data_IF_903564536029
#
_entry.id   IF_903564536029
#
_cell.length_a   1.000
_cell.length_b   1.000
_cell.length_c   1.000
_cell.angle_alpha   90.00
_cell.angle_beta   90.00
_cell.angle_gamma   90.00
#
_symmetry.space_group_name_H-M   'P 1'
#
loop_
_entity.id
_entity.type
_entity.pdbx_description
1 polymer ?
#
# COMPACT_ATOMS: atom_id res chain seq x y z
N UNK A 1 -32.21 -4.57 6.86
CA UNK A 1 -31.81 -6.08 5.93
C UNK A 1 -30.76 -5.21 4.99
N UNK A 2 -30.98 -4.14 4.41
CA UNK A 2 -30.11 -3.83 2.91
C UNK A 2 -28.65 -3.37 3.74
N UNK A 3 -28.66 -2.98 5.00
CA UNK A 3 -26.84 -2.52 5.51
C UNK A 3 -26.49 -3.67 5.61
N UNK A 4 -27.00 -4.85 6.17
CA UNK A 4 -26.44 -6.01 6.50
C UNK A 4 -25.93 -6.76 5.30
N UNK A 5 -26.58 -6.58 4.03
CA UNK A 5 -26.00 -7.17 2.68
C UNK A 5 -25.08 -5.97 2.33
N UNK A 6 -24.89 -5.29 2.71
CA UNK A 6 -23.45 -4.20 2.09
C UNK A 6 -22.59 -4.70 3.04
N UNK A 7 -23.09 -4.67 4.34
CA UNK A 7 -21.73 -5.18 5.55
C UNK A 7 -21.40 -6.79 4.83
N UNK A 8 -21.74 -7.39 4.36
CA UNK A 8 -21.61 -9.02 4.26
C UNK A 8 -20.85 -8.74 2.55
N UNK A 9 -21.32 -8.01 1.73
CA UNK A 9 -20.27 -8.20 0.33
C UNK A 9 -18.64 -7.22 0.86
N UNK A 10 -19.06 -6.11 1.31
CA UNK A 10 -18.23 -5.38 1.99
C UNK A 10 -16.82 -6.28 3.09
N UNK A 11 -17.82 -7.10 3.33
CA UNK A 11 -16.91 -8.02 4.43
C UNK A 11 -16.34 -9.37 3.68
N UNK A 12 -16.91 -9.89 2.79
CA UNK A 12 -16.68 -10.56 1.89
C UNK A 12 -15.74 -10.46 1.12
N UNK A 13 -15.48 -9.54 0.47
CA UNK A 13 -14.38 -9.13 -0.51
C UNK A 13 -13.66 -8.92 0.59
N UNK A 14 -13.51 -7.75 1.78
CA UNK A 14 -12.56 -7.65 3.00
C UNK A 14 -12.13 -8.97 3.06
N UNK A 15 -13.06 -10.35 3.91
CA UNK A 15 -12.34 -11.51 4.18
C UNK A 15 -12.00 -12.00 3.26
N UNK A 16 -12.53 -12.34 1.64
CA UNK A 16 -11.19 -13.42 0.83
C UNK A 16 -10.39 -13.01 0.34
N UNK A 17 -9.87 -11.29 0.38
CA UNK A 17 -9.13 -10.69 -0.37
C UNK A 17 -8.06 -10.83 0.56
N UNK A 18 -8.18 -10.60 2.24
CA UNK A 18 -7.56 -10.55 3.23
C UNK A 18 -6.86 -11.82 3.27
N UNK A 19 -6.99 -12.65 2.48
CA UNK A 19 -6.29 -14.21 3.43
C UNK A 19 -4.94 -14.32 1.87
N UNK A 20 -5.13 -13.65 1.16
CA UNK A 20 -4.16 -13.20 -0.15
C UNK A 20 -3.50 -12.23 0.36
N UNK A 21 -3.52 -10.88 0.57
CA UNK A 21 -2.64 -10.10 1.15
C UNK A 21 -2.02 -10.22 2.77
N UNK A 22 -3.26 -10.45 3.59
CA UNK A 22 -2.68 -10.95 4.82
C UNK A 22 -1.37 -11.96 4.77
N UNK A 23 -1.34 -12.75 3.71
CA UNK A 23 -0.36 -13.86 3.55
C UNK A 23 1.08 -13.63 2.63
N UNK A 24 1.00 -12.32 2.05
CA UNK A 24 1.79 -11.68 1.91
C UNK A 24 2.71 -10.92 2.61
N UNK A 25 2.02 -10.09 3.18
CA UNK A 25 1.92 -9.13 4.44
C UNK A 25 2.65 -10.42 5.75
N UNK A 26 1.94 -11.27 6.08
CA UNK A 26 2.16 -12.44 7.30
C UNK A 26 3.58 -12.58 6.48
N UNK A 27 4.18 -13.06 5.94
CA UNK A 27 4.45 -13.54 5.15
C UNK A 27 6.54 -13.13 5.02
N UNK A 28 5.91 -11.43 4.89
CA UNK A 28 6.42 -10.44 4.99
C UNK A 28 7.16 -10.14 6.00
N UNK A 29 6.14 -10.09 7.06
CA UNK A 29 6.74 -9.86 8.60
C UNK A 29 7.05 -10.87 9.35
N UNK A 30 6.44 -12.44 9.15
CA UNK A 30 7.26 -13.20 10.14
C UNK A 30 8.91 -14.02 9.71
N UNK A 31 8.68 -13.43 8.58
CA UNK A 31 10.26 -13.46 8.03
C UNK A 31 11.10 -12.74 8.95
N UNK A 32 10.70 -10.66 8.63
CA UNK A 32 11.51 -10.24 9.23
C UNK A 32 11.38 -10.83 10.45
N UNK A 33 10.52 -10.76 11.59
CA UNK A 33 10.80 -11.10 12.83
C UNK A 33 11.89 -12.46 13.51
N UNK A 34 11.80 -13.39 12.58
CA UNK A 34 12.48 -14.46 12.68
C UNK A 34 13.79 -13.98 12.20
N UNK A 35 14.38 -13.44 11.63
CA UNK A 35 15.58 -12.63 11.55
C UNK A 35 16.35 -11.63 12.39
N UNK A 36 15.20 -10.81 13.04
CA UNK A 36 15.52 -10.39 14.35
C UNK A 36 16.09 -10.95 15.82
N UNK A 37 15.51 -12.62 15.52
CA UNK A 37 15.26 -13.23 16.61
C UNK A 37 17.06 -14.09 16.23
N UNK A 38 17.41 -14.40 15.21
CA UNK A 38 18.46 -15.01 14.53
C UNK A 38 19.37 -13.67 14.93
N UNK A 39 19.63 -12.41 14.47
CA UNK A 39 20.60 -11.29 14.66
C UNK A 39 20.97 -11.25 16.19
N UNK A 40 19.90 -11.36 17.31
CA UNK A 40 19.93 -11.54 18.50
C UNK A 40 20.73 -12.23 19.21
N UNK A 41 20.78 -13.44 18.83
CA UNK A 41 21.34 -14.89 18.95
C UNK A 41 23.24 -14.52 18.40
N UNK A 42 23.03 -14.26 17.21
CA UNK A 42 24.44 -13.55 16.83
C UNK A 42 25.17 -12.80 17.78
N UNK A 43 24.63 -11.87 18.17
CA UNK A 43 24.85 -10.72 19.37
C UNK A 43 25.55 -11.20 20.75
N UNK A 44 24.21 -11.99 20.92
CA UNK A 44 24.64 -12.87 22.52
C UNK A 44 26.07 -13.88 22.20
N UNK A 45 25.98 -14.11 21.00
CA UNK A 45 27.00 -15.03 20.51
C UNK A 45 28.76 -14.29 20.43
N UNK A 46 28.62 -12.80 20.14
CA UNK A 46 29.59 -11.96 19.99
C UNK A 46 29.72 -11.48 21.66
N UNK A 47 29.10 -11.11 22.23
CA UNK A 47 29.48 -10.46 24.13
C UNK A 47 30.32 -11.65 24.50
N UNK A 48 29.68 -13.05 24.17
CA UNK A 48 31.01 -14.37 24.98
C UNK A 48 32.51 -14.05 24.61
N UNK A 49 32.42 -13.49 23.84
CA UNK A 49 33.99 -13.52 23.52
C UNK A 49 34.99 -11.92 23.86
N UNK A 50 34.18 -11.51 24.76
CA UNK A 50 34.90 -9.85 25.12
C UNK A 50 35.64 -9.68 26.31
N UNK A 51 35.56 -11.31 26.80
CA UNK A 51 35.74 -11.15 28.63
C UNK A 51 37.26 -11.02 28.89
N UNK A 52 38.05 -10.58 27.87
CA UNK A 52 39.45 -10.24 28.16
C UNK A 52 40.71 -8.99 27.26
N UNK A 53 40.04 -7.67 27.80
CA UNK A 53 41.09 -6.51 27.87
C UNK A 53 40.31 -6.03 28.95
N UNK A 54 41.12 -5.64 30.21
CA UNK A 54 41.12 -4.72 31.39
C UNK A 54 41.94 -4.15 31.04
N UNK A 55 41.72 -2.60 30.94
CA UNK A 55 42.27 -1.43 31.22
C UNK A 55 41.66 -0.72 32.31
N UNK A 56 42.18 -0.36 33.36
CA UNK A 56 42.44 0.62 34.40
C UNK A 56 41.63 2.21 34.39
N UNK A 57 40.79 2.53 34.97
CA UNK A 57 40.33 4.10 34.74
C UNK A 57 40.06 4.54 36.43
N UNK A 58 40.90 5.22 36.67
CA UNK A 58 40.51 5.89 37.80
C UNK A 58 39.79 6.72 38.17
N UNK A 59 39.43 6.57 39.28
CA UNK A 59 38.10 6.92 40.08
C UNK A 59 38.49 8.86 40.58
N UNK A 60 37.76 9.60 39.48
CA UNK A 60 36.89 10.74 40.27
C UNK A 60 36.46 11.76 39.09
N UNK A 61 35.13 11.61 38.30
CA UNK A 61 34.32 12.43 38.33
C UNK A 61 33.21 12.45 37.91
N UNK A 62 31.48 13.11 39.05
CA UNK A 62 30.85 13.09 38.88
C UNK A 62 30.31 13.27 37.44
N UNK A 63 29.59 12.69 36.65
CA UNK A 63 28.88 13.03 35.11
C UNK A 63 27.76 12.18 34.98
N UNK A 64 26.83 12.86 34.63
CA UNK A 64 25.38 12.19 34.10
C UNK A 64 25.43 10.48 33.36
N UNK A 65 24.68 9.73 33.47
CA UNK A 65 24.59 8.64 32.92
C UNK A 65 24.61 9.00 31.52
N UNK A 66 25.49 9.08 30.55
CA UNK A 66 25.35 9.24 29.14
C UNK A 66 24.46 8.42 29.07
N UNK A 67 23.17 8.25 27.83
CA UNK A 67 22.14 7.80 27.52
C UNK A 67 22.70 6.87 26.58
N UNK A 68 23.17 5.85 26.24
CA UNK A 68 23.58 5.06 24.95
C UNK A 68 22.40 5.17 24.45
N UNK A 69 22.72 6.13 23.18
CA UNK A 69 21.96 6.49 22.08
C UNK A 69 22.52 5.10 21.51
N UNK A 70 22.00 3.83 21.62
CA UNK A 70 21.94 3.13 20.07
C UNK A 70 21.37 4.08 19.45
N UNK A 71 22.39 3.81 17.99
CA UNK A 71 22.58 4.86 17.16
C UNK A 71 21.81 3.97 15.93
N UNK A 72 20.42 4.96 15.95
CA UNK A 72 19.28 3.99 14.75
C UNK A 72 20.44 4.27 13.66
N UNK A 73 20.11 2.78 13.76
CA UNK A 73 21.31 2.58 11.48
C UNK A 73 21.37 4.23 11.30
N UNK A 74 22.46 4.58 10.65
CA UNK A 74 22.88 6.17 10.23
C UNK A 74 21.81 5.47 8.95
N UNK A 75 21.17 6.73 8.52
CA UNK A 75 20.31 6.77 7.00
C UNK A 75 21.56 7.04 6.01
N UNK A 76 22.32 6.00 5.70
CA UNK A 76 23.67 6.33 5.23
C UNK A 76 23.62 5.93 3.71
N UNK A 77 23.90 6.61 2.79
CA UNK A 77 23.92 6.86 1.39
C UNK A 77 22.62 6.65 0.44
N UNK A 78 22.05 7.34 -0.35
CA UNK A 78 21.27 7.14 -1.03
C UNK A 78 21.57 6.50 -2.36
N UNK A 79 21.08 5.71 -2.66
CA UNK A 79 21.64 4.10 -3.68
C UNK A 79 21.60 4.54 -5.30
N UNK A 80 22.31 5.15 -6.24
CA UNK A 80 21.61 5.40 -7.22
C UNK A 80 20.64 4.21 -8.34
N UNK A 81 21.60 3.24 -8.10
CA UNK A 81 20.97 1.37 -8.55
C UNK A 81 21.42 1.01 -7.07
N UNK A 82 19.99 0.24 -7.42
CA UNK A 82 20.05 -0.96 -6.02
C UNK A 82 19.35 -2.07 -6.97
N UNK A 83 19.94 -3.20 -6.21
CA UNK A 83 19.66 -4.73 -6.98
C UNK A 83 19.11 -4.97 -5.61
N UNK A 84 17.67 -6.17 -5.23
CA UNK A 84 17.38 -6.59 -4.61
C UNK A 84 17.29 -8.25 -4.90
N UNK A 85 17.74 -9.52 -4.24
CA UNK A 85 17.30 -10.64 -4.60
C UNK A 85 16.72 -11.06 -3.38
N UNK A 86 15.89 -11.71 -3.48
CA UNK A 86 14.32 -12.44 -2.34
C UNK A 86 14.28 -10.98 -1.42
N UNK A 87 13.82 -11.69 -0.29
CA UNK A 87 13.28 -10.34 0.64
C UNK A 87 13.92 -10.02 1.69
N UNK A 88 14.37 -8.58 1.24
CA UNK A 88 15.38 -7.65 1.87
C UNK A 88 16.99 -8.19 2.21
N UNK A 89 17.22 -8.63 0.84
CA UNK A 89 18.38 -8.86 1.07
C UNK A 89 18.80 -8.51 -0.61
N UNK A 90 20.27 -8.33 -0.78
CA UNK A 90 20.88 -7.65 -0.11
C UNK A 90 20.42 -6.61 1.27
N UNK A 91 21.50 -6.39 2.57
CA UNK A 91 20.61 -5.96 3.71
C UNK A 91 20.72 -4.69 3.26
N UNK A 92 21.65 -3.89 2.29
CA UNK A 92 21.03 -2.11 2.40
C UNK A 92 20.06 -2.12 1.57
N UNK A 93 18.91 -3.16 0.54
CA UNK A 93 17.73 -2.68 0.45
C UNK A 93 16.80 -2.11 1.73
N UNK A 94 17.43 -1.90 2.87
CA UNK A 94 16.52 -1.50 4.33
C UNK A 94 17.30 -0.26 4.38
N UNK A 95 18.68 0.30 4.00
CA UNK A 95 19.15 1.79 4.87
C UNK A 95 18.80 2.46 3.99
N UNK A 96 19.52 1.40 2.68
CA UNK A 96 19.40 3.19 1.47
C UNK A 96 18.24 3.36 0.92
N UNK A 97 18.05 4.43 0.96
CA UNK A 97 16.83 5.16 0.03
C UNK A 97 17.62 4.99 -1.74
N UNK A 98 16.34 5.01 -2.32
CA UNK A 98 16.88 4.87 -4.09
C UNK A 98 16.40 5.90 -4.55
N UNK A 99 17.54 6.46 -5.23
CA UNK A 99 17.32 7.95 -6.11
C UNK A 99 17.93 7.54 -7.37
N UNK A 100 17.06 6.60 -8.74
CA UNK A 100 17.45 6.26 -10.39
C UNK A 100 16.50 4.82 -9.95
N UNK A 101 17.32 3.92 -10.18
CA UNK A 101 17.06 2.26 -10.68
C UNK A 101 17.08 0.89 -9.65
N UNK A 102 15.96 0.64 -9.03
CA UNK A 102 15.69 -0.96 -8.33
C UNK A 102 15.24 -1.64 -9.47
N UNK A 103 16.35 -2.88 -9.30
CA UNK A 103 16.06 -4.24 -10.16
C UNK A 103 15.21 -5.02 -8.49
N UNK A 104 14.33 -5.61 -8.83
CA UNK A 104 14.01 -6.72 -7.60
C UNK A 104 13.69 -8.35 -8.14
N UNK A 105 14.83 -9.18 -8.23
CA UNK A 105 14.38 -10.24 -8.24
C UNK A 105 14.34 -11.93 -7.04
N UNK A 106 13.18 -12.70 -7.06
CA UNK A 106 11.87 -12.53 -7.69
C UNK A 106 11.44 -10.91 -6.37
N UNK A 107 12.05 -10.97 -5.87
CA UNK A 107 11.36 -9.75 -4.40
C UNK A 107 12.21 -8.57 -4.38
N UNK A 108 11.51 -7.88 -3.89
CA UNK A 108 12.66 -7.10 -3.55
C UNK A 108 11.82 -5.68 -2.62
N UNK A 109 12.10 -5.51 -1.33
CA UNK A 109 11.28 -4.25 -0.72
C UNK A 109 11.71 -3.76 0.65
N UNK A 110 11.56 -2.42 1.19
CA UNK A 110 12.01 -1.81 2.12
C UNK A 110 12.41 -0.33 2.37
N UNK A 111 13.07 0.39 1.10
CA UNK A 111 13.17 1.53 0.74
C UNK A 111 12.49 2.45 0.36
N UNK A 112 12.85 3.40 0.66
CA UNK A 112 12.06 4.48 -0.26
C UNK A 112 12.62 4.79 -1.79
N UNK A 113 11.89 4.89 -2.87
CA UNK A 113 12.54 4.99 -4.16
C UNK A 113 11.95 6.24 -5.07
N UNK A 114 12.87 7.27 -5.11
CA UNK A 114 12.35 8.43 -6.29
C UNK A 114 13.15 7.99 -7.54
N UNK A 115 12.49 7.73 -8.56
CA UNK A 115 12.56 6.78 -9.91
C UNK A 115 11.82 5.36 -10.41
N UNK A 116 12.45 4.74 -10.91
CA UNK A 116 12.26 3.46 -11.48
C UNK A 116 12.85 2.14 -10.05
N UNK A 117 11.21 1.59 -9.84
CA UNK A 117 11.45 0.17 -9.37
C UNK A 117 10.52 -1.56 -9.99
N UNK A 118 11.59 -1.89 -10.73
CA UNK A 118 11.18 -2.91 -11.38
C UNK A 118 11.31 -4.20 -10.49
N UNK A 119 10.39 -4.99 -10.46
CA UNK A 119 10.02 -6.34 -9.61
C UNK A 119 10.13 -7.42 -10.68
N UNK A 120 10.57 -8.69 -10.49
CA UNK A 120 9.87 -9.81 -10.96
C UNK A 120 8.69 -9.97 -10.47
N UNK A 121 8.37 -10.16 -9.63
CA UNK A 121 7.35 -11.09 -8.67
C UNK A 121 6.61 -10.11 -8.18
N UNK A 122 7.14 -9.07 -7.08
CA UNK A 122 6.50 -8.42 -6.10
C UNK A 122 7.73 -7.36 -5.47
N UNK A 123 7.14 -6.52 -4.69
CA UNK A 123 7.94 -4.77 -4.62
C UNK A 123 6.94 -4.48 -3.74
N UNK A 124 7.66 -4.05 -1.91
CA UNK A 124 7.01 -3.28 -1.31
C UNK A 124 8.09 -2.01 -0.62
N UNK A 125 7.89 -0.74 -1.21
CA UNK A 125 8.45 -0.18 -0.83
C UNK A 125 7.72 0.68 0.77
N UNK A 126 8.33 2.10 0.71
CA UNK A 126 8.04 2.92 1.86
C UNK A 126 7.52 3.92 1.02
N UNK A 127 7.61 4.42 0.41
CA UNK A 127 7.64 5.74 -0.52
C UNK A 127 7.54 5.62 -1.62
N UNK A 128 7.20 6.13 -2.59
CA UNK A 128 7.60 6.01 -4.55
C UNK A 128 7.51 7.59 -4.68
N UNK A 129 8.12 8.12 -5.63
CA UNK A 129 8.16 9.19 -5.81
C UNK A 129 8.87 9.03 -7.68
N UNK A 130 7.61 8.25 -8.49
CA UNK A 130 8.29 7.66 -9.89
C UNK A 130 7.18 6.42 -10.31
N UNK A 131 8.30 5.56 -11.51
CA UNK A 131 7.08 4.35 -12.22
C UNK A 131 7.60 3.17 -10.79
N UNK A 132 6.79 2.20 -10.15
CA UNK A 132 6.68 0.98 -9.86
C UNK A 132 5.89 -0.08 -10.56
N UNK A 133 6.93 -0.95 -11.06
CA UNK A 133 6.36 -2.04 -12.16
C UNK A 133 6.72 -3.48 -11.71
N UNK A 134 5.72 -4.56 -11.37
CA UNK A 134 5.80 -5.65 -10.35
C UNK A 134 5.10 -6.50 -11.82
N UNK A 135 5.64 -8.27 -11.69
CA UNK A 135 4.28 -8.71 -12.49
C UNK A 135 2.88 -9.27 -11.17
N UNK A 136 3.23 -9.84 -9.77
CA UNK A 136 2.34 -9.45 -9.49
C UNK A 136 1.73 -8.54 -8.20
N UNK A 137 2.49 -8.24 -7.67
CA UNK A 137 2.52 -7.30 -6.20
C UNK A 137 3.43 -6.00 -6.46
N UNK A 138 2.68 -4.80 -6.28
CA UNK A 138 2.79 -3.55 -5.99
C UNK A 138 2.67 -2.83 -4.32
N UNK A 139 3.47 -2.63 -4.02
CA UNK A 139 2.96 -2.85 -2.29
C UNK A 139 3.64 -1.21 -2.07
N UNK A 140 2.88 -0.02 -1.05
CA UNK A 140 3.75 1.29 -0.47
C UNK A 140 2.81 1.37 0.56
N UNK A 141 3.93 1.45 1.68
CA UNK A 141 3.30 1.74 3.21
C UNK A 141 2.97 2.66 3.54
N UNK A 142 3.78 4.41 2.60
CA UNK A 142 3.99 5.79 2.52
C UNK A 142 3.12 6.34 1.73
N UNK A 143 3.76 7.43 1.86
CA UNK A 143 2.82 8.20 0.49
C UNK A 143 3.65 8.11 -0.47
N UNK A 144 2.53 8.42 -1.54
CA UNK A 144 3.47 7.94 -2.97
C UNK A 144 3.05 8.74 -3.98
N UNK A 145 4.08 9.50 -5.04
CA UNK A 145 3.60 9.94 -5.73
C UNK A 145 4.23 9.10 -7.66
N UNK A 146 3.03 8.91 -8.34
CA UNK A 146 3.65 8.19 -9.33
C UNK A 146 3.04 7.69 -10.12
N UNK A 147 3.22 6.51 -10.56
CA UNK A 147 2.75 5.48 -11.26
C UNK A 147 3.03 3.53 -11.02
N UNK A 148 2.10 3.13 -10.80
CA UNK A 148 1.78 1.57 -10.19
C UNK A 148 1.69 0.57 -11.01
N UNK A 149 2.71 -0.35 -11.83
CA UNK A 149 1.74 -1.22 -12.55
C UNK A 149 2.35 -2.54 -12.19
N UNK A 150 0.95 -3.22 -12.24
CA UNK A 150 0.93 -5.11 -11.38
C UNK A 150 0.38 -5.65 -12.40
N UNK A 151 0.63 -7.25 -12.70
CA UNK A 151 -0.59 -7.65 -13.03
C UNK A 151 -1.62 -8.54 -11.80
N UNK A 152 -0.91 -8.28 -11.00
CA UNK A 152 -2.00 -8.83 -9.75
C UNK A 152 -2.51 -7.86 -9.01
N UNK A 153 -1.90 -7.20 -7.81
CA UNK A 153 -2.14 -6.29 -6.97
C UNK A 153 -1.51 -4.71 -6.31
N UNK A 154 -2.23 -4.05 -6.16
CA UNK A 154 -1.20 -2.94 -6.19
C UNK A 154 -1.97 -2.29 -4.50
N UNK A 155 -1.32 -2.01 -3.12
CA UNK A 155 -1.36 -2.13 -2.12
C UNK A 155 -1.21 -1.04 -1.77
N UNK A 156 -2.03 0.42 -0.99
CA UNK A 156 -0.98 1.39 -0.71
C UNK A 156 -1.96 1.70 0.33
N UNK A 157 -1.09 1.84 1.63
CA UNK A 157 -1.31 2.05 3.29
C UNK A 157 -2.16 3.53 3.79
N UNK A 158 -1.11 4.15 2.71
CA UNK A 158 -1.51 5.84 2.76
C UNK A 158 -2.27 6.50 1.98
N UNK A 159 -1.39 7.47 0.96
CA UNK A 159 -1.81 8.56 0.18
C UNK A 159 -1.15 8.15 -0.81
N UNK A 160 -1.72 7.70 -1.91
CA UNK A 160 -1.30 7.20 -3.21
C UNK A 160 -1.74 8.59 -4.30
N UNK A 161 -0.91 9.28 -4.85
CA UNK A 161 -0.96 10.24 -5.88
C UNK A 161 -0.54 9.90 -7.28
N UNK A 162 -1.20 9.42 -8.38
CA UNK A 162 -1.01 9.13 -9.87
C UNK A 162 -1.90 7.89 -10.30
N UNK A 163 -1.15 7.17 -10.72
CA UNK A 163 -1.76 6.28 -12.29
C UNK A 163 -1.73 4.69 -11.23
N UNK A 164 -2.51 3.98 -11.04
CA UNK A 164 -2.71 2.82 -10.62
C UNK A 164 -3.02 2.09 -11.34
N UNK A 165 -2.58 0.40 -11.79
CA UNK A 165 -3.23 -0.24 -13.13
C UNK A 165 -2.77 -1.53 -12.34
N UNK A 166 -3.62 -2.41 -11.83
CA UNK A 166 -3.49 -3.62 -11.57
C UNK A 166 -4.81 -4.48 -11.43
N UNK A 167 -4.93 -5.92 -11.64
CA UNK A 167 -6.10 -6.32 -11.67
C UNK A 167 -6.90 -6.14 -10.03
N UNK A 168 -6.24 -5.87 -8.86
CA UNK A 168 -6.92 -5.80 -7.76
C UNK A 168 -5.85 -4.05 -6.67
N UNK A 169 -6.77 -3.08 -7.19
CA UNK A 169 -6.17 -1.70 -6.27
C UNK A 169 -6.43 -2.16 -5.21
N UNK A 170 -6.10 -1.54 -4.12
CA UNK A 170 -6.42 -1.73 -2.88
C UNK A 170 -5.73 0.10 -1.98
N UNK A 171 -6.34 0.98 -1.58
CA UNK A 171 -6.10 1.42 -1.34
C UNK A 171 -6.35 2.91 -0.28
N UNK A 172 -5.85 3.26 0.84
CA UNK A 172 -6.95 4.53 1.95
C UNK A 172 -7.02 5.54 0.98
N UNK A 173 -6.05 6.57 0.40
CA UNK A 173 -6.15 8.01 -0.06
C UNK A 173 -5.72 7.50 -1.41
N UNK A 174 -6.78 7.38 -2.32
CA UNK A 174 -6.08 7.29 -3.99
C UNK A 174 -6.18 8.96 -4.54
N UNK A 175 -5.44 9.50 -5.55
CA UNK A 175 -5.87 10.76 -5.75
C UNK A 175 -5.26 10.44 -7.65
N UNK A 176 -6.03 10.68 -8.17
CA UNK A 176 -5.38 10.25 -9.79
C UNK A 176 -6.61 8.73 -10.65
N UNK A 177 -5.64 8.10 -11.22
CA UNK A 177 -6.36 7.40 -11.71
C UNK A 177 -6.62 6.07 -11.36
N UNK A 178 -7.34 4.91 -11.26
CA UNK A 178 -6.99 3.54 -11.33
C UNK A 178 -8.04 2.83 -12.11
N UNK A 179 -7.07 2.21 -12.78
CA UNK A 179 -7.81 0.96 -13.77
C UNK A 179 -7.57 -0.83 -13.27
N UNK A 180 -8.87 -1.43 -13.45
CA UNK A 180 -8.41 -2.80 -12.35
C UNK A 180 -9.91 -3.43 -13.00
N UNK A 181 -9.83 -4.91 -12.27
CA UNK A 181 -10.48 -5.54 -12.63
C UNK A 181 -11.41 -4.98 -10.88
N UNK A 182 -10.95 -4.95 -9.78
CA UNK A 182 -11.89 -4.44 -8.52
C UNK A 182 -10.79 -3.04 -8.37
N UNK A 183 -11.55 -2.09 -7.70
CA UNK A 183 -11.08 -1.23 -7.15
C UNK A 183 -11.15 -0.90 -5.52
N UNK A 184 -10.78 -0.90 -4.69
CA UNK A 184 -10.86 -0.76 -3.26
C UNK A 184 -10.41 0.44 -2.80
N UNK A 185 -11.42 1.88 -1.92
CA UNK A 185 -10.50 2.32 -1.43
C UNK A 185 -11.55 3.01 -0.89
N UNK A 186 -10.60 3.86 0.54
CA UNK A 186 -11.68 4.39 1.05
C UNK A 186 -11.93 5.73 0.98
N UNK A 187 -11.08 6.63 0.44
CA UNK A 187 -11.14 7.68 -0.22
C UNK A 187 -10.43 8.11 -1.69
N UNK A 188 -11.35 7.86 -3.09
CA UNK A 188 -10.94 8.19 -3.92
C UNK A 188 -11.12 9.86 -4.96
N UNK A 189 -10.13 10.13 -4.87
CA UNK A 189 -10.19 11.43 -5.98
C UNK A 189 -9.69 11.21 -7.32
N UNK A 190 -10.69 11.28 -8.29
CA UNK A 190 -10.30 11.44 -9.65
C UNK A 190 -10.94 10.36 -10.42
N UNK A 191 -10.57 9.62 -11.15
CA UNK A 191 -10.95 8.33 -11.78
C UNK A 191 -10.63 7.04 -11.68
N UNK A 192 -12.03 6.06 -11.74
CA UNK A 192 -11.51 5.04 -11.82
C UNK A 192 -12.51 4.17 -12.73
N UNK A 193 -11.68 3.30 -13.43
CA UNK A 193 -12.06 2.17 -14.10
C UNK A 193 -11.85 0.69 -14.08
N UNK A 194 -13.21 0.07 -13.49
CA UNK A 194 -13.30 -1.24 -13.29
C UNK A 194 -14.28 -2.04 -13.32
N UNK A 195 -14.57 -3.68 -13.34
CA UNK A 195 -15.56 -4.24 -13.28
C UNK A 195 -16.30 -3.75 -12.16
N UNK A 196 -15.59 -3.64 -10.82
CA UNK A 196 -16.04 -3.06 -9.80
C UNK A 196 -15.37 -2.28 -8.67
N UNK A 197 -16.17 -1.18 -8.96
CA UNK A 197 -15.65 0.00 -7.84
C UNK A 197 -16.29 0.28 -6.50
N UNK A 198 -15.69 0.02 -5.44
CA UNK A 198 -16.41 0.07 -4.11
C UNK A 198 -15.15 1.22 -3.60
N UNK A 199 -16.14 2.12 -2.93
CA UNK A 199 -15.80 2.66 -2.32
C UNK A 199 -16.28 3.67 -0.96
N UNK A 200 -15.79 4.53 -0.03
CA UNK A 200 -16.24 4.95 0.89
C UNK A 200 -16.54 6.67 0.44
N UNK A 201 -15.65 6.94 0.34
CA UNK A 201 -15.82 8.52 -0.42
C UNK A 201 -15.31 8.91 -1.83
N UNK A 202 -16.20 8.59 -2.77
CA UNK A 202 -15.83 9.08 -4.00
C UNK A 202 -15.88 10.48 -4.29
N UNK A 203 -14.73 11.43 -4.82
CA UNK A 203 -14.49 12.55 -5.89
C UNK A 203 -14.27 12.37 -7.13
N UNK A 204 -14.84 12.85 -7.88
CA UNK A 204 -14.87 12.45 -9.62
C UNK A 204 -15.66 11.40 -10.09
N UNK A 205 -14.93 10.43 -10.84
CA UNK A 205 -15.32 9.77 -12.15
C UNK A 205 -15.21 8.20 -11.47
N UNK A 206 -16.17 7.32 -11.81
CA UNK A 206 -16.49 5.86 -11.64
C UNK A 206 -16.76 5.38 -13.07
N UNK A 207 -16.45 4.44 -13.47
CA UNK A 207 -16.57 3.97 -14.44
C UNK A 207 -16.09 2.34 -14.45
N UNK A 208 -17.68 1.36 -14.23
CA UNK A 208 -17.70 -0.22 -14.27
C UNK A 208 -18.95 -0.57 -14.29
N UNK A 209 -18.86 -2.05 -14.31
CA UNK A 209 -20.29 -2.97 -14.31
C UNK A 209 -20.63 -2.88 -12.81
N UNK A 210 -20.27 -2.27 -11.83
CA UNK A 210 -20.93 -2.39 -10.48
C UNK A 210 -19.81 -1.34 -9.98
N UNK A 211 -20.34 -0.10 -9.21
CA UNK A 211 -20.08 1.12 -8.72
C UNK A 211 -20.61 1.31 -7.49
N UNK A 212 -20.15 1.54 -6.74
CA UNK A 212 -20.72 1.31 -4.88
C UNK A 212 -20.07 2.38 -3.91
N UNK A 213 -20.39 3.64 -3.74
CA UNK A 213 -19.99 4.39 -3.46
C UNK A 213 -21.16 5.01 -2.29
N UNK A 214 -20.52 4.91 -0.42
CA UNK A 214 -20.99 5.76 0.46
C UNK A 214 -21.75 6.89 0.11
N UNK A 215 -20.71 7.79 -0.57
CA UNK A 215 -20.91 9.56 -0.69
C UNK A 215 -20.32 9.25 -1.60
N UNK A 216 -20.65 10.28 -2.63
CA UNK A 216 -20.53 10.13 -4.23
C UNK A 216 -20.54 11.74 -4.57
N UNK A 217 -19.54 12.36 -5.09
CA UNK A 217 -18.90 13.76 -5.70
C UNK A 217 -18.92 13.68 -7.14
N UNK A 218 -19.28 12.92 -7.88
CA UNK A 218 -19.19 12.69 -9.18
C UNK A 218 -20.16 11.85 -9.95
N UNK A 219 -19.91 11.92 -11.11
CA UNK A 219 -20.50 10.75 -12.43
C UNK A 219 -20.24 9.61 -11.91
N UNK A 220 -21.45 8.56 -11.87
CA UNK A 220 -20.87 7.24 -12.20
C UNK A 220 -21.80 6.36 -13.28
N UNK A 221 -20.63 5.93 -13.97
CA UNK A 221 -21.67 5.03 -14.68
C UNK A 221 -21.37 3.88 -15.37
N UNK A 222 -22.12 2.90 -15.15
CA UNK A 222 -22.33 1.24 -15.18
C UNK A 222 -23.68 1.00 -15.22
N UNK A 223 -23.39 -0.84 -14.99
CA UNK A 223 -24.66 -1.22 -15.37
C UNK A 223 -25.42 -1.23 -13.71
N UNK A 224 -24.78 -1.84 -12.82
CA UNK A 224 -25.09 -1.13 -11.49
C UNK A 224 -24.29 -0.20 -10.40
N UNK A 225 -25.48 1.18 -10.15
CA UNK A 225 -24.73 2.39 -9.27
C UNK A 225 -25.21 2.44 -8.33
N UNK A 226 -24.84 2.37 -6.95
CA UNK A 226 -24.95 2.41 -5.32
C UNK A 226 -24.30 3.53 -5.40
N UNK A 227 -25.11 4.70 -4.80
CA UNK A 227 -24.55 5.48 -4.03
C UNK A 227 -25.57 5.96 -2.65
N UNK A 228 -25.01 6.12 -1.43
CA UNK A 228 -25.66 6.73 -0.11
C UNK A 228 -26.25 7.92 -0.56
N UNK A 229 -25.04 8.59 -0.65
CA UNK A 229 -25.29 10.54 -0.73
C UNK A 229 -24.87 10.95 -1.95
N UNK A 230 -25.47 12.14 -2.37
CA UNK A 230 -24.79 12.85 -3.80
C UNK A 230 -24.41 11.51 -4.81
N UNK A 231 -24.98 12.18 -6.21
CA UNK A 231 -23.94 11.64 -7.35
C UNK A 231 -24.85 12.01 -8.59
N UNK A 232 -24.36 12.28 -9.29
CA UNK A 232 -24.78 11.79 -11.07
C UNK A 232 -24.31 10.15 -11.45
N UNK A 233 -25.79 9.35 -11.63
CA UNK A 233 -25.38 8.25 -11.76
C UNK A 233 -26.23 7.98 -13.56
N UNK A 234 -25.16 7.00 -14.47
CA UNK A 234 -25.63 6.64 -15.35
C UNK A 234 -25.41 5.18 -15.73
N UNK A 235 -26.49 4.62 -15.71
CA UNK A 235 -26.34 3.17 -15.89
C UNK A 235 -28.25 2.41 -15.71
N UNK A 236 -28.60 1.33 -15.93
CA UNK A 236 -29.35 0.33 -15.97
C UNK A 236 -29.70 0.33 -14.57
N UNK A 237 -29.12 0.04 -13.45
CA UNK A 237 -29.89 0.20 -12.37
C UNK A 237 -29.15 1.52 -11.48
N UNK A 238 -29.68 2.31 -11.21
CA UNK A 238 -29.03 3.22 -10.43
C UNK A 238 -30.08 3.33 -8.98
N UNK A 239 -29.61 3.54 -7.63
CA UNK A 239 -30.16 3.49 -6.50
C UNK A 239 -29.35 4.61 -5.50
N UNK A 240 -30.25 5.53 -5.79
CA UNK A 240 -29.23 6.70 -4.58
C UNK A 240 -30.73 6.77 -3.49
N UNK A 241 -30.18 6.75 -2.15
CA UNK A 241 -30.74 6.22 -1.12
C UNK A 241 -31.35 7.89 -0.50
N UNK A 242 -30.83 9.01 -1.18
CA UNK A 242 -30.92 10.44 -0.43
C UNK A 242 -31.24 11.24 -1.72
N UNK A 243 -31.43 10.87 -3.14
CA UNK A 243 -32.14 11.72 -4.22
C UNK A 243 -33.45 11.81 -4.38
N UNK A 244 -33.82 12.66 -5.07
CA UNK A 244 -35.68 12.83 -4.94
C UNK A 244 -36.37 11.29 -5.74
N UNK A 245 -35.47 11.05 -6.61
CA UNK A 245 -35.74 9.47 -6.51
C UNK A 245 -34.87 8.53 -6.62
N UNK A 246 -35.37 7.75 -5.85
CA UNK A 246 -34.12 6.77 -5.15
C UNK A 246 -33.81 5.19 -6.18
N UNK A 247 -34.83 5.18 -6.51
CA UNK A 247 -34.30 4.28 -7.85
C UNK A 247 -34.56 4.76 -9.63
N UNK A 248 -33.95 4.87 -10.06
CA UNK A 248 -34.24 5.37 -11.59
C UNK A 248 -32.78 4.46 -12.64
N UNK A 249 -33.87 3.78 -13.67
CA UNK A 249 -33.69 3.29 -14.97
C UNK A 249 -32.80 4.32 -15.73
N UNK A 250 -31.56 3.89 -16.40
CA UNK A 250 -30.58 4.80 -17.26
C UNK A 250 -29.95 5.95 -16.99
N UNK A 251 -30.81 6.93 -15.72
CA UNK A 251 -30.08 8.18 -15.23
C UNK A 251 -30.31 8.13 -13.95
N UNK A 252 -29.71 8.40 -13.27
CA UNK A 252 -30.27 8.73 -11.31
C UNK A 252 -29.52 10.72 -11.17
N UNK A 253 -30.15 11.59 -10.66
CA UNK A 253 -29.55 12.59 -9.87
C UNK A 253 -29.54 12.94 -8.59
N UNK A 254 -28.73 12.60 -7.79
CA UNK A 254 -29.19 13.94 -6.40
C UNK A 254 -28.53 15.38 -6.61
N UNK A 255 -29.41 16.28 -5.85
CA UNK A 255 -29.28 17.39 -5.62
C UNK A 255 -28.43 17.72 -4.49
#
# INVERSE_FOLDING_TARGET
MKRMMLMSMLAAGSFMFSTVGIAAERCCSSAADNLETDSVKMVEAVSAEQENIAVEVDANDAAQPKKVIVPEPSKDSDSVVQFGIWFNFPGYTKRNDVNGFRLGLPFSGTSAVSGFDLSLLGSHIRNLDGLQMSSLYSGTSGKSDGVQLSLGACLNNEVFNGVQVSLFNKGVVHRGWQVGLVNLDEQADGVQFSLVNVVDVLKGFHAGIVNVANRSMGPQIGIFNYAGRGSFQLGLFNVNTTSRMPFMLLFNFSK
#
